data_IF_255480044232
#
_entry.id   IF_255480044232
#
_cell.length_a   1.000
_cell.length_b   1.000
_cell.length_c   1.000
_cell.angle_alpha   90.00
_cell.angle_beta   90.00
_cell.angle_gamma   90.00
#
_symmetry.space_group_name_H-M   'P 1'
#
loop_
_entity.id
_entity.type
_entity.pdbx_description
1 polymer ?
#
# COMPACT_ATOMS: atom_id res chain seq x y z
N UNK A 1 14.79 69.06 -18.00
CA UNK A 1 15.95 68.05 -18.11
C UNK A 1 15.98 66.74 -17.63
N UNK A 2 16.32 65.46 -18.35
CA UNK A 2 15.64 64.50 -18.04
C UNK A 2 16.10 63.64 -16.97
N UNK A 3 15.15 63.05 -16.16
CA UNK A 3 15.73 61.97 -15.41
C UNK A 3 15.66 60.86 -15.87
N UNK A 4 16.94 59.74 -15.83
CA UNK A 4 17.06 58.75 -16.84
C UNK A 4 17.08 57.56 -16.16
N UNK A 5 15.77 57.14 -16.04
CA UNK A 5 15.13 55.62 -15.16
C UNK A 5 15.80 54.76 -15.60
N UNK A 6 16.95 54.19 -15.71
CA UNK A 6 17.94 52.67 -16.11
C UNK A 6 16.65 51.49 -15.83
N UNK A 7 16.13 50.54 -16.74
CA UNK A 7 15.67 49.29 -16.15
C UNK A 7 16.71 48.60 -16.21
N UNK A 8 15.73 48.08 -14.55
CA UNK A 8 16.42 46.56 -14.04
C UNK A 8 16.11 45.95 -14.86
N UNK A 9 17.10 44.86 -15.75
CA UNK A 9 16.80 43.33 -16.61
C UNK A 9 16.43 42.70 -15.45
N UNK A 10 15.08 42.20 -15.41
CA UNK A 10 14.87 40.93 -14.73
C UNK A 10 15.07 39.97 -15.83
N UNK A 11 16.26 38.89 -15.69
CA UNK A 11 15.99 38.03 -16.42
C UNK A 11 15.14 37.26 -16.33
N UNK A 12 14.08 36.94 -16.90
CA UNK A 12 13.40 35.42 -17.03
C UNK A 12 13.75 34.87 -17.26
N UNK A 13 14.17 33.10 -16.64
CA UNK A 13 14.25 32.09 -16.77
C UNK A 13 12.75 31.41 -17.27
N UNK A 14 12.55 31.97 -19.03
CA UNK A 14 11.64 30.70 -19.88
C UNK A 14 12.03 29.50 -20.05
N UNK A 15 12.06 28.10 -19.27
CA UNK A 15 11.92 26.84 -19.36
C UNK A 15 11.13 27.15 -20.83
N UNK A 16 11.38 26.69 -21.83
CA UNK A 16 11.02 26.90 -23.03
C UNK A 16 10.37 25.22 -23.27
N UNK A 17 8.76 24.96 -22.62
CA UNK A 17 8.06 23.63 -22.98
C UNK A 17 8.14 23.20 -24.50
N UNK A 18 8.35 21.91 -24.70
CA UNK A 18 7.72 21.58 -26.14
C UNK A 18 6.11 21.48 -26.23
N UNK A 19 5.80 22.64 -26.79
CA UNK A 19 4.27 22.27 -26.97
C UNK A 19 3.87 21.99 -28.54
N UNK A 20 4.07 20.80 -29.24
CA UNK A 20 3.54 21.08 -30.42
C UNK A 20 1.85 20.12 -30.04
N UNK A 21 0.91 20.03 -28.62
CA UNK A 21 0.11 19.55 -28.83
C UNK A 21 -0.75 20.99 -29.08
N UNK A 22 -1.87 20.79 -29.78
CA UNK A 22 -3.12 21.53 -29.80
C UNK A 22 -3.32 21.42 -28.28
N UNK A 23 -3.64 23.00 -28.55
CA UNK A 23 -3.83 23.49 -26.90
C UNK A 23 -5.49 23.51 -26.91
N UNK A 24 -5.87 22.55 -25.65
CA UNK A 24 -7.67 22.54 -25.90
C UNK A 24 -8.04 23.96 -24.62
N UNK A 25 -8.49 24.63 -25.60
CA UNK A 25 -9.10 25.85 -24.98
C UNK A 25 -10.14 25.49 -23.95
N UNK A 26 -9.96 25.23 -22.74
CA UNK A 26 -10.58 24.82 -21.99
C UNK A 26 -11.57 25.90 -21.29
N UNK A 27 -12.92 26.48 -21.64
CA UNK A 27 -13.96 27.15 -20.95
C UNK A 27 -14.38 27.18 -20.02
N UNK A 28 -14.47 27.58 -18.84
CA UNK A 28 -15.15 27.36 -17.41
C UNK A 28 -16.95 27.93 -17.59
N UNK A 29 -18.05 27.07 -17.22
CA UNK A 29 -19.17 27.76 -17.22
C UNK A 29 -19.06 29.04 -16.13
N UNK A 30 -19.63 30.32 -16.74
CA UNK A 30 -20.01 31.37 -15.18
C UNK A 30 -19.91 30.96 -14.08
N UNK A 31 -20.82 29.84 -13.96
CA UNK A 31 -21.81 29.49 -12.74
C UNK A 31 -20.81 27.76 -12.22
N UNK A 32 -20.01 27.75 -12.50
CA UNK A 32 -18.93 26.68 -11.66
C UNK A 32 -19.04 27.21 -10.17
N UNK A 33 -20.36 26.33 -9.21
CA UNK A 33 -20.47 25.82 -7.57
C UNK A 33 -19.07 25.10 -7.23
N UNK A 34 -18.67 25.42 -6.44
CA UNK A 34 -17.25 24.89 -5.99
C UNK A 34 -18.10 24.22 -4.77
N UNK A 35 -18.53 23.19 -4.24
CA UNK A 35 -18.69 22.75 -3.09
C UNK A 35 -17.97 22.47 -2.10
N UNK A 36 -17.25 23.19 -1.29
CA UNK A 36 -16.41 22.74 -0.64
C UNK A 36 -17.07 21.40 0.63
N UNK A 37 -16.45 20.55 0.93
CA UNK A 37 -17.06 19.64 1.73
C UNK A 37 -16.43 19.43 2.94
N UNK A 38 -17.02 19.89 4.19
CA UNK A 38 -16.37 19.68 5.51
C UNK A 38 -16.24 19.16 5.72
N UNK A 39 -14.44 19.07 6.09
CA UNK A 39 -13.70 17.33 6.44
C UNK A 39 -14.36 16.87 7.62
N UNK A 40 -15.13 15.76 7.59
CA UNK A 40 -15.37 14.53 8.37
C UNK A 40 -14.01 13.54 8.91
N UNK A 41 -13.82 14.14 9.98
CA UNK A 41 -13.69 12.83 10.76
C UNK A 41 -13.64 11.37 10.64
N UNK A 42 -14.63 10.94 10.69
CA UNK A 42 -15.10 9.72 10.58
C UNK A 42 -14.69 9.28 9.46
N UNK A 43 -15.20 10.18 8.23
CA UNK A 43 -15.17 9.99 6.84
C UNK A 43 -13.66 9.59 6.35
N UNK A 44 -12.94 10.80 7.52
CA UNK A 44 -11.00 10.77 6.53
C UNK A 44 -10.58 8.68 7.10
N UNK A 45 -11.21 8.24 8.43
CA UNK A 45 -11.13 7.12 8.71
C UNK A 45 -11.44 5.72 7.82
N UNK A 46 -12.73 6.01 7.15
CA UNK A 46 -13.21 5.02 6.78
C UNK A 46 -13.35 5.25 5.14
N UNK A 47 -12.36 6.38 4.53
CA UNK A 47 -11.73 7.18 3.26
C UNK A 47 -11.65 5.50 2.52
N UNK A 48 -12.11 5.23 1.54
CA UNK A 48 -11.46 4.25 0.45
C UNK A 48 -10.60 4.95 -0.81
N UNK A 49 -9.52 3.82 -0.16
CA UNK A 49 -8.01 4.59 -1.20
C UNK A 49 -8.64 4.71 -2.89
N UNK A 50 -8.44 5.73 -3.55
CA UNK A 50 -8.62 5.99 -5.07
C UNK A 50 -7.98 4.79 -5.39
N UNK A 51 -8.43 5.04 -6.45
CA UNK A 51 -7.60 3.63 -7.99
C UNK A 51 -6.15 4.26 -8.13
N UNK A 52 -6.12 5.50 -7.79
CA UNK A 52 -4.18 6.54 -7.72
C UNK A 52 -4.02 5.97 -7.16
N UNK A 53 -4.47 6.10 -5.67
CA UNK A 53 -3.82 5.55 -4.43
C UNK A 53 -3.05 4.31 -4.67
N UNK A 54 -3.94 3.29 -4.80
CA UNK A 54 -3.79 2.00 -4.96
C UNK A 54 -2.53 1.64 -5.86
N UNK A 55 -2.63 2.94 -7.01
CA UNK A 55 -1.52 2.49 -8.16
C UNK A 55 0.19 2.74 -7.65
N UNK A 56 0.06 3.88 -6.98
CA UNK A 56 0.78 4.39 -6.18
C UNK A 56 1.86 3.37 -5.29
N UNK A 57 0.54 3.23 -4.11
CA UNK A 57 1.13 2.44 -3.39
C UNK A 57 1.55 0.90 -3.53
N UNK A 58 1.27 0.21 -5.02
CA UNK A 58 1.70 -0.65 -5.66
C UNK A 58 2.96 -0.45 -6.24
N UNK A 59 3.39 0.38 -6.76
CA UNK A 59 4.47 1.08 -7.26
C UNK A 59 5.52 1.28 -6.22
N UNK A 60 4.96 1.96 -4.80
CA UNK A 60 6.19 1.85 -3.87
C UNK A 60 6.64 0.49 -3.04
N UNK A 61 5.60 -0.03 -3.26
CA UNK A 61 5.79 -1.69 -2.37
C UNK A 61 6.83 -2.33 -3.42
N UNK A 62 6.68 -2.11 -4.98
CA UNK A 62 7.94 -2.93 -6.09
C UNK A 62 9.06 -2.15 -5.70
N UNK A 63 9.37 -1.12 -5.56
CA UNK A 63 10.84 -0.31 -5.44
C UNK A 63 11.27 -0.50 -3.20
N UNK A 64 10.46 -0.95 -2.81
CA UNK A 64 11.17 -1.40 -1.72
C UNK A 64 11.31 -2.69 -1.68
N UNK A 65 10.16 -3.61 -2.05
CA UNK A 65 10.74 -5.16 -2.42
C UNK A 65 12.26 -5.34 -2.75
N UNK A 66 12.18 -4.40 -4.22
CA UNK A 66 13.72 -4.23 -4.97
C UNK A 66 14.97 -3.90 -4.10
N UNK A 67 14.68 -2.67 -3.27
CA UNK A 67 15.85 -2.47 -2.38
C UNK A 67 15.97 -3.71 -1.33
N UNK A 68 15.45 -4.34 -0.73
CA UNK A 68 15.11 -4.97 0.14
C UNK A 68 15.64 -6.36 -0.30
N UNK A 69 15.38 -6.73 -1.54
CA UNK A 69 15.93 -7.67 -2.20
C UNK A 69 17.58 -7.91 -2.31
N UNK A 70 18.25 -6.66 -2.74
CA UNK A 70 19.27 -6.16 -3.03
C UNK A 70 20.13 -5.93 -1.71
N UNK A 71 19.69 -5.94 -0.23
CA UNK A 71 19.98 -5.67 1.10
C UNK A 71 19.76 -7.30 1.66
N UNK A 72 18.92 -8.06 0.78
CA UNK A 72 19.52 -9.75 1.53
C UNK A 72 20.28 -10.42 0.65
N UNK A 73 20.57 -10.12 -0.93
CA UNK A 73 21.62 -10.86 -1.76
C UNK A 73 23.14 -10.19 -1.19
N UNK A 74 23.14 -8.87 -0.50
CA UNK A 74 24.61 -8.66 -0.11
C UNK A 74 25.01 -8.76 1.18
N UNK A 75 23.67 -9.73 2.19
CA UNK A 75 24.11 -10.30 3.11
C UNK A 75 25.23 -11.50 3.53
N UNK A 76 25.65 -11.69 4.17
CA UNK A 76 26.17 -12.75 4.14
C UNK A 76 25.73 -14.16 4.60
N UNK A 77 24.14 -14.15 5.07
CA UNK A 77 23.52 -15.03 5.39
C UNK A 77 22.15 -14.65 4.33
N UNK A 78 21.87 -16.31 4.54
CA UNK A 78 20.67 -16.95 3.38
C UNK A 78 19.28 -17.16 4.20
N UNK A 79 18.63 -16.74 3.26
CA UNK A 79 16.85 -16.88 3.96
C UNK A 79 16.60 -16.36 5.06
N UNK A 80 15.52 -16.89 6.00
CA UNK A 80 15.62 -16.09 7.39
C UNK A 80 16.98 -15.58 8.31
N UNK A 81 17.81 -15.99 8.32
CA UNK A 81 19.04 -16.00 8.79
C UNK A 81 19.31 -14.36 8.55
N UNK A 82 19.49 -14.30 7.56
CA UNK A 82 19.65 -12.57 6.45
C UNK A 82 18.68 -11.68 7.37
N UNK A 83 17.23 -11.98 7.03
CA UNK A 83 16.21 -10.98 7.48
C UNK A 83 17.07 -10.80 9.22
N UNK A 84 16.85 -11.44 9.60
CA UNK A 84 16.86 -11.79 11.45
C UNK A 84 18.45 -11.00 11.49
N UNK A 85 19.72 -10.78 10.80
CA UNK A 85 20.67 -9.96 10.84
C UNK A 85 20.36 -8.78 10.54
N UNK A 86 19.74 -8.15 9.49
CA UNK A 86 19.55 -6.75 8.69
C UNK A 86 18.66 -6.13 9.50
N UNK A 87 17.30 -6.87 10.63
CA UNK A 87 16.56 -6.44 11.09
C UNK A 87 17.70 -6.02 12.70
N UNK A 88 18.30 -7.03 13.35
CA UNK A 88 19.19 -6.91 13.99
C UNK A 88 20.32 -5.36 13.94
N UNK A 89 20.56 -5.41 12.79
CA UNK A 89 21.32 -4.76 12.53
C UNK A 89 21.09 -2.96 12.21
N UNK A 90 19.81 -3.00 12.69
CA UNK A 90 18.39 -2.04 12.18
C UNK A 90 18.79 -1.48 10.37
N UNK A 91 19.10 -2.43 10.00
CA UNK A 91 19.23 -1.76 8.38
C UNK A 91 17.77 -1.51 7.88
N UNK A 92 16.88 -2.90 8.34
CA UNK A 92 15.76 -3.23 7.66
C UNK A 92 14.97 -3.24 9.01
N UNK A 93 13.79 -2.10 9.11
CA UNK A 93 12.83 -2.06 10.15
C UNK A 93 11.53 -3.12 9.95
N UNK A 94 11.18 -3.91 10.99
CA UNK A 94 10.34 -5.11 11.24
C UNK A 94 9.07 -4.41 10.32
N UNK A 95 9.08 -3.23 10.21
CA UNK A 95 7.65 -2.89 9.40
C UNK A 95 7.91 -2.90 7.72
N UNK A 96 8.88 -2.29 7.05
CA UNK A 96 8.97 -2.39 5.74
C UNK A 96 9.10 -4.02 4.78
N UNK A 97 8.98 -4.31 5.97
CA UNK A 97 8.57 -6.04 5.77
C UNK A 97 7.30 -6.51 5.31
N UNK A 98 6.30 -5.84 5.74
CA UNK A 98 5.06 -6.17 6.01
C UNK A 98 4.06 -5.46 4.91
N UNK A 99 3.52 -6.28 3.95
CA UNK A 99 2.61 -5.77 2.86
C UNK A 99 3.70 -6.11 1.75
N UNK A 100 4.34 -6.50 1.60
CA UNK A 100 5.59 -7.08 0.63
C UNK A 100 6.26 -8.28 0.50
N UNK A 101 5.73 -9.08 1.53
CA UNK A 101 6.12 -10.47 1.83
C UNK A 101 6.08 -11.00 0.31
N UNK A 102 5.35 -11.32 0.13
CA UNK A 102 5.20 -11.93 -1.07
C UNK A 102 5.76 -11.41 -2.50
N UNK A 103 6.78 -10.45 -2.15
CA UNK A 103 7.36 -9.88 -3.55
C UNK A 103 8.81 -10.51 -3.54
N UNK A 104 9.26 -10.65 -1.55
CA UNK A 104 10.53 -10.74 -1.39
C UNK A 104 10.36 -12.93 -1.43
N UNK A 105 9.49 -13.46 -1.28
CA UNK A 105 9.54 -14.62 -1.55
C UNK A 105 9.20 -15.21 -2.93
N UNK A 106 9.71 -16.42 -3.18
CA UNK A 106 9.74 -16.92 -4.45
C UNK A 106 8.07 -16.76 -4.59
N UNK A 107 7.83 -16.52 -5.79
CA UNK A 107 6.38 -16.78 -6.68
C UNK A 107 5.91 -18.30 -6.60
N UNK A 108 6.73 -19.53 -6.73
CA UNK A 108 6.81 -20.49 -6.39
C UNK A 108 5.75 -20.68 -4.91
N UNK A 109 6.81 -20.25 -4.14
CA UNK A 109 6.70 -21.05 -2.56
C UNK A 109 5.35 -20.12 -2.38
N UNK A 110 5.63 -19.12 -2.16
CA UNK A 110 3.80 -17.99 -2.30
C UNK A 110 2.54 -18.86 -3.02
N UNK A 111 2.98 -19.24 -4.10
CA UNK A 111 1.26 -19.63 -4.79
C UNK A 111 1.02 -21.15 -4.43
N UNK A 112 2.51 -22.41 -3.85
CA UNK A 112 2.25 -23.38 -3.32
C UNK A 112 1.26 -23.03 -1.47
N UNK A 113 2.59 -22.04 -1.04
CA UNK A 113 1.61 -22.39 0.26
C UNK A 113 -0.10 -21.71 0.33
N UNK A 114 -0.30 -20.59 -0.32
CA UNK A 114 -1.82 -20.25 -0.67
C UNK A 114 -2.53 -21.52 -1.34
N UNK A 115 -2.05 -22.47 -2.20
CA UNK A 115 -2.91 -23.30 -2.40
C UNK A 115 -2.88 -24.23 -1.31
N UNK A 116 -1.76 -25.01 -0.31
CA UNK A 116 -1.86 -25.28 1.05
C UNK A 116 -3.15 -24.89 1.95
N UNK A 117 -2.88 -23.96 2.07
CA UNK A 117 -3.48 -22.96 2.82
C UNK A 117 -5.37 -22.94 2.56
N UNK A 118 -5.73 -22.57 1.07
CA UNK A 118 -6.93 -22.90 0.61
C UNK A 118 -7.32 -24.77 0.66
N UNK A 119 -6.75 -25.63 0.49
CA UNK A 119 -6.76 -27.01 0.68
C UNK A 119 -7.17 -27.11 1.86
N UNK A 120 -6.66 -26.68 2.65
CA UNK A 120 -7.10 -26.74 4.30
C UNK A 120 -8.36 -25.92 4.69
N UNK A 121 -8.77 -24.61 4.77
CA UNK A 121 -9.83 -24.32 4.58
C UNK A 121 -10.96 -25.08 4.21
N UNK A 122 -10.90 -25.40 2.93
CA UNK A 122 -12.14 -26.65 1.53
C UNK A 122 -11.88 -27.87 3.09
N UNK A 123 -10.97 -28.29 3.30
CA UNK A 123 -10.57 -29.42 4.19
C UNK A 123 -11.87 -29.45 5.68
N UNK A 124 -11.31 -28.29 6.02
CA UNK A 124 -12.36 -27.41 7.06
C UNK A 124 -13.66 -27.52 6.93
N UNK A 125 -14.01 -26.73 5.62
CA UNK A 125 -15.63 -26.77 5.34
C UNK A 125 -16.22 -28.02 5.19
N UNK A 126 -15.46 -28.79 4.21
CA UNK A 126 -15.84 -30.57 4.29
C UNK A 126 -16.16 -30.82 5.65
N UNK A 127 -15.40 -30.95 6.46
CA UNK A 127 -15.33 -32.00 7.76
C UNK A 127 -16.40 -31.27 8.50
N UNK A 128 -16.70 -29.75 8.36
CA UNK A 128 -18.18 -28.93 9.08
C UNK A 128 -19.20 -29.75 8.36
N UNK A 129 -19.32 -29.37 6.88
CA UNK A 129 -20.33 -30.34 6.20
C UNK A 129 -20.99 -31.44 6.86
N UNK A 130 -20.13 -32.45 7.10
CA UNK A 130 -19.87 -34.01 7.32
C UNK A 130 -20.57 -33.95 8.83
N UNK A 131 -20.55 -32.77 9.49
CA UNK A 131 -21.12 -32.69 11.06
C UNK A 131 -22.45 -32.21 11.00
N UNK A 132 -23.40 -32.24 9.80
CA UNK A 132 -24.77 -31.55 10.13
C UNK A 132 -25.00 -31.29 10.74
N UNK A 133 -24.26 -29.75 11.10
CA UNK A 133 -24.27 -28.15 12.42
C UNK A 133 -25.07 -27.76 11.10
N UNK A 134 -25.97 -27.40 11.52
CA UNK A 134 -27.13 -25.95 10.86
C UNK A 134 -25.97 -24.98 10.25
N UNK A 135 -25.83 -24.64 9.21
CA UNK A 135 -25.51 -23.71 8.20
C UNK A 135 -24.97 -22.23 9.22
N UNK A 136 -25.40 -22.05 9.88
CA UNK A 136 -25.33 -21.11 10.52
C UNK A 136 -24.11 -21.14 11.49
N UNK A 137 -24.09 -22.41 12.37
CA UNK A 137 -22.88 -22.49 13.25
C UNK A 137 -22.23 -22.53 12.31
N UNK A 138 -22.17 -23.12 11.29
CA UNK A 138 -20.91 -23.65 10.29
C UNK A 138 -20.35 -22.13 9.48
N UNK A 139 -21.10 -21.15 9.68
CA UNK A 139 -20.27 -19.74 8.82
C UNK A 139 -20.00 -19.33 10.23
N UNK A 140 -20.22 -19.84 10.90
CA UNK A 140 -19.63 -18.63 12.72
C UNK A 140 -18.56 -19.34 13.16
N UNK A 141 -18.25 -21.05 12.46
CA UNK A 141 -16.90 -21.78 12.87
C UNK A 141 -16.04 -21.31 11.85
N UNK A 142 -16.72 -21.11 10.63
CA UNK A 142 -15.71 -21.16 9.50
C UNK A 142 -15.13 -19.27 9.73
N UNK A 143 -16.11 -18.67 10.40
CA UNK A 143 -15.73 -17.10 10.47
C UNK A 143 -14.68 -17.06 11.61
N UNK A 144 -14.92 -17.75 13.01
CA UNK A 144 -13.84 -17.82 14.15
C UNK A 144 -12.22 -18.26 13.53
N UNK A 145 -12.56 -19.31 12.71
CA UNK A 145 -11.19 -19.86 12.31
C UNK A 145 -10.36 -18.58 11.22
N UNK A 146 -11.36 -18.23 10.40
CA UNK A 146 -10.85 -17.25 9.70
C UNK A 146 -10.50 -15.38 9.89
N UNK A 147 -11.20 -15.11 11.29
CA UNK A 147 -10.64 -14.34 12.18
C UNK A 147 -9.73 -14.48 13.20
N UNK A 148 -9.21 -15.69 13.34
CA UNK A 148 -8.18 -15.99 14.31
C UNK A 148 -6.93 -15.90 13.49
N UNK A 149 -7.31 -16.07 11.89
CA UNK A 149 -5.97 -15.53 11.38
C UNK A 149 -6.16 -14.18 10.64
N UNK A 150 -7.33 -13.76 10.68
CA UNK A 150 -7.51 -12.45 10.78
C UNK A 150 -7.16 -11.25 11.02
N UNK A 151 -7.73 -11.56 12.83
CA UNK A 151 -6.96 -10.79 13.92
C UNK A 151 -5.88 -10.24 14.18
N UNK A 152 -5.40 -11.60 13.43
CA UNK A 152 -3.45 -11.08 13.52
C UNK A 152 -2.99 -10.30 12.70
N UNK A 153 -3.70 -10.04 11.58
CA UNK A 153 -3.46 -9.05 10.79
C UNK A 153 -4.08 -7.63 10.89
N UNK A 154 -5.52 -7.52 11.15
CA UNK A 154 -6.23 -6.33 11.80
C UNK A 154 -5.43 -5.48 13.29
N UNK A 155 -4.82 -7.07 14.13
CA UNK A 155 -4.23 -6.19 15.47
C UNK A 155 -2.92 -5.63 14.77
N UNK A 156 -2.25 -6.18 14.24
CA UNK A 156 -1.04 -5.93 12.92
C UNK A 156 -1.49 -4.70 12.58
N UNK A 157 -2.48 -4.61 11.77
CA UNK A 157 -2.79 -3.36 11.45
C UNK A 157 -3.47 -1.98 11.95
N UNK A 158 -3.91 -2.02 13.36
CA UNK A 158 -4.30 -1.04 14.28
C UNK A 158 -2.77 -1.07 14.91
N UNK A 159 -1.87 -1.81 14.85
CA UNK A 159 -0.39 -1.31 15.79
C UNK A 159 0.21 0.39 14.73
N UNK A 160 -0.16 -0.42 13.20
CA UNK A 160 0.39 0.34 11.79
C UNK A 160 -0.12 1.67 12.15
N UNK A 161 -1.72 1.48 11.93
CA UNK A 161 -2.48 2.93 12.67
C UNK A 161 -2.06 3.95 13.68
N UNK A 162 -1.26 3.08 14.76
CA UNK A 162 -1.65 3.82 16.00
C UNK A 162 0.13 4.15 16.45
N UNK A 163 1.46 3.68 15.69
CA UNK A 163 2.55 4.29 14.97
C UNK A 163 2.72 5.12 13.98
N UNK A 164 1.88 5.32 13.14
CA UNK A 164 1.48 6.51 11.95
C UNK A 164 1.00 7.39 12.99
N UNK A 165 0.28 7.74 13.93
CA UNK A 165 -0.09 9.10 14.25
C UNK A 165 1.06 9.85 15.55
N UNK A 166 2.31 9.30 15.84
CA UNK A 166 3.35 9.99 16.55
C UNK A 166 4.03 10.51 15.20
#
# INVERSE_FOLDING_TARGET
MNIQSNKIASGSLLVEWPSSRQIKQVSFAEYSNCNRYLMNAEYEKTKSCSSSDRKSFKQEAVRDAARLRMLLDLSPFEGAKALIHLIKGKMILPEELIGIEDLLMDPLKVACWRREHSAHVLKMQRALRAKEESEETSVAKLALGSEKTSLKSTEKARLRAALAVE
#
